data_IF_297762772452
#
_entry.id   IF_297762772452
#
_cell.length_a   1.000
_cell.length_b   1.000
_cell.length_c   1.000
_cell.angle_alpha   90.00
_cell.angle_beta   90.00
_cell.angle_gamma   90.00
#
_symmetry.space_group_name_H-M   'P 1'
#
loop_
_entity.id
_entity.type
_entity.pdbx_description
1 polymer ?
#
# COMPACT_ATOMS: atom_id res chain seq x y z
N UNK A 1 4.98 -13.15 -16.46
CA UNK A 1 5.05 -14.47 -16.30
C UNK A 1 4.95 -14.94 -14.84
N UNK A 2 5.90 -14.34 -14.10
CA UNK A 2 5.85 -14.78 -12.16
C UNK A 2 4.40 -14.74 -11.35
N UNK A 3 3.52 -13.93 -11.51
CA UNK A 3 2.16 -13.67 -10.98
C UNK A 3 1.36 -15.02 -11.77
N UNK A 4 1.20 -15.30 -12.91
CA UNK A 4 0.68 -16.37 -13.08
C UNK A 4 0.58 -17.49 -12.60
N UNK A 5 2.70 -17.93 -13.22
CA UNK A 5 2.81 -18.87 -12.31
C UNK A 5 2.50 -19.47 -11.05
N UNK A 6 2.66 -17.90 -10.19
CA UNK A 6 2.21 -17.77 -8.59
C UNK A 6 0.73 -18.56 -8.64
N UNK A 7 -0.30 -17.75 -8.82
CA UNK A 7 -1.64 -18.04 -9.54
C UNK A 7 -2.25 -20.11 -9.65
N UNK A 8 -1.10 -20.14 -10.64
CA UNK A 8 -1.02 -21.67 -11.21
C UNK A 8 -0.90 -22.58 -9.75
N UNK A 9 0.19 -22.25 -9.18
CA UNK A 9 1.01 -23.15 -7.73
C UNK A 9 -0.18 -22.96 -7.19
N UNK A 10 -0.94 -22.16 -6.73
CA UNK A 10 -1.19 -21.75 -5.36
C UNK A 10 -2.99 -23.02 -4.77
N UNK A 11 -3.24 -22.60 -3.78
CA UNK A 11 -3.75 -24.24 -3.39
C UNK A 11 -5.23 -24.46 -4.26
N UNK A 12 -5.75 -23.39 -4.92
CA UNK A 12 -7.35 -23.07 -5.32
C UNK A 12 -6.91 -24.15 -7.15
N UNK A 13 -5.21 -23.82 -7.34
CA UNK A 13 -5.34 -24.20 -9.16
C UNK A 13 -4.26 -25.64 -9.04
N UNK A 14 -3.68 -25.69 -8.18
CA UNK A 14 -3.17 -27.27 -7.60
C UNK A 14 -3.78 -27.77 -6.68
N UNK A 15 -4.41 -28.72 -7.08
CA UNK A 15 -5.30 -29.34 -6.12
C UNK A 15 -4.34 -30.77 -5.44
N UNK A 16 -3.74 -30.74 -6.31
CA UNK A 16 -2.98 -32.37 -6.17
C UNK A 16 -1.73 -31.99 -5.72
N UNK A 17 -1.13 -30.89 -5.05
CA UNK A 17 -0.05 -30.00 -4.48
C UNK A 17 1.34 -30.40 -5.51
N UNK A 18 1.06 -30.11 -6.33
CA UNK A 18 2.27 -30.19 -7.67
C UNK A 18 3.52 -29.54 -7.00
N UNK A 19 4.58 -29.50 -6.51
CA UNK A 19 5.42 -28.60 -5.81
C UNK A 19 6.37 -28.18 -7.01
N UNK A 20 6.29 -29.01 -8.18
CA UNK A 20 7.07 -28.13 -9.54
C UNK A 20 6.50 -26.75 -9.61
N UNK A 21 5.33 -26.30 -9.14
CA UNK A 21 4.97 -25.14 -9.95
C UNK A 21 5.31 -24.37 -8.92
N UNK A 22 5.05 -24.17 -7.84
CA UNK A 22 5.91 -23.22 -6.16
C UNK A 22 7.67 -23.25 -7.50
N UNK A 23 8.29 -24.13 -7.75
CA UNK A 23 9.62 -23.68 -8.16
C UNK A 23 9.71 -23.23 -9.57
N UNK A 24 8.48 -23.71 -10.47
CA UNK A 24 8.65 -22.32 -11.54
C UNK A 24 8.00 -21.73 -11.78
N UNK A 25 7.36 -20.71 -10.48
CA UNK A 25 7.35 -19.44 -10.06
C UNK A 25 8.34 -18.80 -9.42
N UNK A 26 9.36 -19.21 -8.44
CA UNK A 26 9.92 -18.45 -8.16
C UNK A 26 11.28 -18.36 -8.97
N UNK A 27 11.25 -19.75 -10.30
CA UNK A 27 12.11 -19.33 -11.52
C UNK A 27 12.09 -18.36 -12.03
N UNK A 28 10.41 -18.10 -12.65
CA UNK A 28 9.85 -16.89 -13.27
C UNK A 28 10.68 -15.82 -12.69
N UNK A 29 10.36 -15.45 -11.15
CA UNK A 29 10.68 -14.22 -10.42
C UNK A 29 12.21 -13.93 -10.75
N UNK A 30 13.24 -14.88 -9.70
CA UNK A 30 14.39 -14.97 -10.50
C UNK A 30 14.73 -14.82 -11.93
N UNK A 31 14.32 -15.43 -12.66
CA UNK A 31 14.56 -14.46 -13.73
C UNK A 31 14.63 -12.97 -14.26
N UNK A 32 13.22 -12.72 -13.67
CA UNK A 32 12.81 -11.04 -14.22
C UNK A 32 13.92 -10.36 -13.39
N UNK A 33 14.21 -10.50 -11.76
CA UNK A 33 15.19 -10.10 -10.92
C UNK A 33 16.74 -10.02 -11.99
N UNK A 34 17.13 -11.37 -12.48
CA UNK A 34 18.22 -11.05 -13.05
C UNK A 34 18.49 -10.11 -14.32
N UNK A 35 17.59 -10.49 -15.27
CA UNK A 35 17.04 -9.80 -16.25
C UNK A 35 17.25 -7.88 -15.60
N UNK A 36 16.67 -7.21 -14.95
CA UNK A 36 16.09 -6.19 -14.07
C UNK A 36 17.58 -5.67 -14.20
N UNK A 37 18.57 -6.94 -13.42
CA UNK A 37 19.67 -6.65 -13.00
C UNK A 37 21.09 -6.04 -13.81
N UNK A 38 20.41 -5.94 -14.98
CA UNK A 38 21.18 -6.19 -16.79
C UNK A 38 20.98 -5.32 -17.10
N UNK A 39 20.21 -4.19 -16.83
CA UNK A 39 19.06 -3.30 -17.88
C UNK A 39 20.11 -1.80 -16.61
N UNK A 40 20.33 -0.67 -17.54
CA UNK A 40 21.32 0.10 -17.52
C UNK A 40 20.11 1.21 -16.48
N UNK A 41 18.94 1.02 -16.53
CA UNK A 41 17.69 1.62 -15.61
C UNK A 41 16.91 0.35 -15.11
N UNK A 42 17.48 -0.18 -14.02
CA UNK A 42 16.85 -1.14 -13.34
C UNK A 42 15.59 -0.66 -12.49
N UNK A 43 14.82 -1.79 -12.53
CA UNK A 43 13.97 -1.73 -11.64
C UNK A 43 14.14 -1.77 -10.08
N UNK A 44 13.62 -1.23 -9.03
CA UNK A 44 13.90 -0.91 -7.55
C UNK A 44 13.36 -0.44 -6.97
N UNK A 45 12.70 -0.84 -6.03
CA UNK A 45 11.96 -0.46 -4.52
C UNK A 45 12.45 1.73 -4.48
N UNK A 46 11.25 2.35 -4.41
CA UNK A 46 11.48 3.47 -3.91
C UNK A 46 11.81 3.55 -2.51
N UNK A 47 12.96 4.72 -2.76
CA UNK A 47 13.55 4.79 -1.45
C UNK A 47 14.21 5.90 -1.72
N UNK A 48 14.18 6.78 -0.96
CA UNK A 48 14.42 8.07 -0.92
C UNK A 48 15.36 8.52 0.26
N UNK A 49 15.30 7.42 1.21
CA UNK A 49 15.56 7.50 2.87
C UNK A 49 14.61 7.71 3.78
N UNK A 50 13.22 7.90 3.49
CA UNK A 50 12.51 8.91 3.98
C UNK A 50 11.63 7.60 4.10
N UNK A 51 11.44 6.37 4.96
CA UNK A 51 10.40 5.29 5.21
C UNK A 51 8.64 5.93 5.66
N UNK A 52 8.62 6.60 6.27
CA UNK A 52 7.72 7.32 6.87
C UNK A 52 6.70 7.67 5.43
N UNK A 53 7.25 8.54 4.18
CA UNK A 53 6.89 8.91 3.38
C UNK A 53 7.35 7.94 1.70
N UNK A 54 8.25 7.08 1.74
CA UNK A 54 8.10 6.48 0.42
C UNK A 54 7.27 6.26 -0.27
N UNK A 55 6.57 4.69 0.65
CA UNK A 55 5.33 4.28 0.18
C UNK A 55 4.06 5.00 -0.50
N UNK A 56 4.13 6.02 0.27
CA UNK A 56 2.42 7.11 -0.41
C UNK A 56 3.18 7.77 -1.48
N UNK A 57 4.16 8.19 -1.54
CA UNK A 57 4.56 8.28 -2.70
C UNK A 57 5.05 7.34 -3.96
N UNK A 58 5.36 6.40 -3.85
CA UNK A 58 4.70 5.60 -4.86
C UNK A 58 3.78 5.48 -5.41
N UNK A 59 2.62 6.26 -5.07
CA UNK A 59 1.51 5.79 -5.82
C UNK A 59 0.94 7.77 -5.68
N UNK A 60 1.57 8.46 -5.26
CA UNK A 60 1.21 10.03 -5.60
C UNK A 60 2.51 10.76 -6.49
N UNK A 61 3.57 10.07 -6.86
CA UNK A 61 4.30 10.80 -7.98
C UNK A 61 4.18 10.51 -8.80
N UNK A 62 4.24 11.04 -10.01
CA UNK A 62 4.50 10.88 -11.52
C UNK A 62 5.08 9.34 -11.89
N UNK A 63 4.56 8.17 -12.33
CA UNK A 63 5.12 7.10 -12.20
C UNK A 63 6.36 7.19 -13.40
N UNK A 64 6.66 8.21 -14.00
CA UNK A 64 8.29 8.25 -14.98
C UNK A 64 9.20 8.46 -14.41
N UNK A 65 8.99 9.30 -12.49
CA UNK A 65 9.99 9.45 -11.22
C UNK A 65 9.99 8.11 -10.50
N UNK A 66 9.06 7.10 -10.70
CA UNK A 66 9.58 6.25 -9.95
C UNK A 66 9.77 4.45 -10.64
N UNK A 67 11.05 4.14 -9.96
CA UNK A 67 11.50 2.76 -10.69
C UNK A 67 11.15 2.02 -9.90
N UNK A 68 10.29 1.69 -9.24
CA UNK A 68 9.90 0.76 -8.75
C UNK A 68 8.37 -0.10 -9.32
N UNK A 69 7.60 1.13 -10.71
CA UNK A 69 6.40 1.04 -11.26
C UNK A 69 7.07 -0.36 -12.64
N UNK A 70 7.07 -1.36 -12.98
CA UNK A 70 6.66 -2.24 -13.99
C UNK A 70 5.31 -1.98 -15.04
N UNK A 71 4.67 -1.98 -14.41
CA UNK A 71 3.33 -1.81 -15.30
C UNK A 71 2.39 -0.48 -14.46
N UNK A 72 1.60 0.85 -15.17
CA UNK A 72 1.14 1.52 -14.45
C UNK A 72 -0.32 1.52 -15.90
N UNK A 73 -1.24 2.06 -15.89
CA UNK A 73 -2.28 2.73 -16.50
C UNK A 73 -2.64 4.18 -15.45
N UNK A 74 -1.93 5.23 -16.67
CA UNK A 74 -2.24 6.62 -16.56
C UNK A 74 -4.00 6.74 -17.05
N UNK A 75 -4.89 7.67 -16.12
CA UNK A 75 -5.85 8.09 -16.33
C UNK A 75 -5.59 9.92 -16.40
N UNK A 76 -5.96 10.35 -17.59
CA UNK A 76 -5.27 11.79 -17.83
C UNK A 76 -6.22 12.59 -16.93
N UNK A 77 -6.08 13.63 -16.17
CA UNK A 77 -6.90 14.95 -15.59
C UNK A 77 -8.13 14.73 -14.73
N UNK A 78 -8.42 14.02 -14.10
CA UNK A 78 -9.80 13.29 -13.37
C UNK A 78 -9.73 13.82 -11.99
N UNK A 79 -10.29 13.75 -10.98
CA UNK A 79 -10.49 13.91 -10.37
C UNK A 79 -11.74 13.22 -9.94
N UNK A 80 -12.02 12.51 -10.17
CA UNK A 80 -13.42 11.15 -10.23
C UNK A 80 -13.00 9.71 -8.74
N UNK A 81 -11.25 10.04 -8.55
CA UNK A 81 -11.01 8.64 -7.62
C UNK A 81 -10.96 9.48 -6.35
N UNK A 82 -10.82 11.04 -6.54
CA UNK A 82 -10.93 11.90 -5.34
C UNK A 82 -12.88 11.85 -4.33
N UNK A 83 -13.36 11.97 -5.97
CA UNK A 83 -15.23 12.20 -5.65
C UNK A 83 -15.59 10.90 -4.65
N UNK A 84 -14.98 9.72 -5.46
CA UNK A 84 -15.52 8.72 -4.95
C UNK A 84 -14.80 8.09 -3.96
N UNK A 85 -13.79 8.09 -3.59
CA UNK A 85 -13.21 7.51 -2.56
C UNK A 85 -12.54 8.26 -1.40
N UNK A 86 -12.78 9.88 -1.28
CA UNK A 86 -12.52 10.39 -0.20
C UNK A 86 -13.67 10.40 0.90
N UNK A 87 -13.42 10.64 2.00
CA UNK A 87 -14.46 10.51 2.83
C UNK A 87 -15.58 11.35 2.57
N UNK A 88 -16.72 10.80 3.21
CA UNK A 88 -18.07 11.60 3.49
C UNK A 88 -17.25 12.54 4.88
N UNK A 89 -17.51 13.81 3.79
CA UNK A 89 -17.27 15.08 5.15
C UNK A 89 -16.38 15.96 4.75
N UNK A 90 -15.32 14.69 3.81
CA UNK A 90 -14.64 16.12 2.68
C UNK A 90 -15.43 17.23 1.88
N UNK A 91 -15.33 18.49 2.20
CA UNK A 91 -16.06 19.32 1.52
C UNK A 91 -15.49 20.39 1.08
N UNK A 92 -15.21 20.95 -0.32
CA UNK A 92 -14.45 22.43 -0.96
C UNK A 92 -14.98 22.30 -2.20
N UNK A 93 -14.34 22.29 -3.31
CA UNK A 93 -14.78 22.33 -4.97
C UNK A 93 -15.59 20.88 -5.25
N UNK A 94 -15.79 20.28 -4.02
CA UNK A 94 -16.44 18.81 -4.39
C UNK A 94 -16.43 17.97 -2.85
N UNK A 95 -17.53 17.28 -3.14
CA UNK A 95 -17.73 15.99 -2.27
C UNK A 95 -17.23 14.66 -2.00
N UNK A 96 -16.12 13.96 -0.96
CA UNK A 96 -16.25 12.92 -1.41
C UNK A 96 -17.33 11.49 -0.75
N UNK A 97 -17.34 10.85 -1.47
CA UNK A 97 -18.81 9.77 -1.47
C UNK A 97 -18.53 8.60 -0.52
N UNK A 98 -16.78 8.95 0.02
CA UNK A 98 -16.66 7.62 0.99
C UNK A 98 -16.93 6.10 0.42
N UNK A 99 -16.69 5.81 -0.57
CA UNK A 99 -16.90 4.06 -1.12
C UNK A 99 -15.75 3.47 -0.58
N UNK A 100 -14.69 3.91 -0.37
CA UNK A 100 -13.52 2.91 0.38
C UNK A 100 -13.50 3.00 1.82
N UNK A 101 -13.81 2.01 2.84
CA UNK A 101 -14.20 1.86 3.85
C UNK A 101 -13.29 0.78 4.63
N UNK A 102 -11.60 0.87 5.12
CA UNK A 102 -11.07 -0.41 5.28
C UNK A 102 -11.83 -1.00 6.24
N UNK A 103 -11.23 -1.99 6.75
CA UNK A 103 -12.56 -3.15 7.76
C UNK A 103 -11.26 -2.96 8.83
N UNK A 104 -11.36 -3.19 9.99
CA UNK A 104 -10.81 -3.52 10.72
C UNK A 104 -9.60 -4.87 10.70
N UNK A 105 -9.95 -6.10 9.96
CA UNK A 105 -9.31 -6.49 9.95
C UNK A 105 -8.06 -6.27 9.20
N UNK A 106 -8.37 -5.48 8.16
CA UNK A 106 -7.04 -4.98 7.32
C UNK A 106 -5.92 -3.95 8.11
N UNK A 107 -6.75 -3.27 8.87
CA UNK A 107 -6.14 -2.04 10.35
C UNK A 107 -5.06 -3.02 10.77
N UNK A 108 -5.48 -4.37 11.60
CA UNK A 108 -5.19 -5.51 12.68
C UNK A 108 -3.99 -5.67 11.49
N UNK A 109 -4.09 -6.27 10.58
CA UNK A 109 -3.05 -6.91 9.42
C UNK A 109 -1.43 -6.20 9.32
N UNK A 110 -1.43 -4.65 9.74
CA UNK A 110 -0.08 -4.15 9.59
C UNK A 110 0.35 -4.30 11.11
N UNK A 111 1.51 -4.70 11.02
CA UNK A 111 2.69 -4.41 12.49
C UNK A 111 2.91 -3.65 12.69
N UNK A 112 3.49 -3.87 14.08
CA UNK A 112 4.04 -2.74 14.94
C UNK A 112 5.24 -2.46 14.26
N UNK A 113 5.99 -1.43 14.65
CA UNK A 113 7.23 -1.02 14.74
C UNK A 113 8.60 -1.78 14.70
N UNK A 114 8.40 -2.55 15.19
CA UNK A 114 9.03 -3.60 15.81
C UNK A 114 9.16 -5.24 15.10
N UNK A 115 8.08 -4.98 13.97
CA UNK A 115 7.70 -6.24 12.88
C UNK A 115 6.75 -7.22 13.53
N UNK A 116 6.51 -7.43 15.06
CA UNK A 116 5.39 -8.03 15.03
C UNK A 116 3.71 -7.45 15.00
N UNK A 117 2.89 -8.80 15.08
CA UNK A 117 1.38 -8.74 14.86
C UNK A 117 1.12 -7.76 15.95
N UNK A 118 -0.32 -7.14 16.16
CA UNK A 118 -0.65 -6.63 17.58
C UNK A 118 -0.97 -7.69 18.17
N UNK A 119 -1.44 -9.41 17.82
CA UNK A 119 -1.52 -10.41 19.05
C UNK A 119 -0.46 -11.25 19.23
N UNK A 120 0.56 -11.05 18.66
CA UNK A 120 1.82 -11.41 18.64
C UNK A 120 2.58 -11.68 20.51
N UNK A 121 2.91 -12.23 20.86
CA UNK A 121 4.04 -11.87 22.35
C UNK A 121 5.06 -11.63 21.96
N UNK A 122 5.49 -10.08 22.93
CA UNK A 122 6.08 -9.27 22.65
C UNK A 122 5.66 -7.62 22.05
N UNK A 123 4.41 -8.19 21.12
CA UNK A 123 3.65 -6.71 20.52
C UNK A 123 3.62 -5.48 21.69
N UNK A 124 3.93 -4.40 21.00
CA UNK A 124 4.00 -3.26 21.74
C UNK A 124 2.50 -2.86 21.39
N UNK A 125 1.39 -3.02 21.23
CA UNK A 125 0.00 -2.89 20.92
C UNK A 125 -0.28 -2.22 22.07
N UNK A 126 -1.03 -1.16 21.80
CA UNK A 126 -2.08 -0.57 22.92
C UNK A 126 -3.32 -0.06 22.47
N UNK A 127 -4.38 -0.85 23.28
CA UNK A 127 -6.15 -0.83 22.55
C UNK A 127 -6.48 0.91 23.02
N UNK A 128 -5.75 1.62 23.68
CA UNK A 128 -6.54 3.16 23.62
C UNK A 128 -5.60 4.05 22.72
N UNK A 129 -4.40 3.59 22.12
CA UNK A 129 -4.00 4.16 21.00
C UNK A 129 -3.18 3.21 20.11
N UNK A 130 -4.55 2.63 19.37
CA UNK A 130 -3.82 1.50 18.60
C UNK A 130 -3.18 1.61 17.29
N UNK A 131 -3.72 3.21 16.92
CA UNK A 131 -2.57 4.10 16.15
C UNK A 131 -1.40 4.09 15.78
N UNK A 132 -0.96 3.92 17.25
CA UNK A 132 0.76 4.49 17.76
C UNK A 132 1.72 3.17 17.78
N UNK A 133 2.71 3.51 17.59
CA UNK A 133 4.14 2.80 17.02
C UNK A 133 3.70 1.59 16.22
N UNK A 134 2.90 1.96 14.69
CA UNK A 134 2.54 1.28 14.18
C UNK A 134 3.31 0.93 12.89
N UNK A 135 3.71 0.01 11.75
CA UNK A 135 4.19 0.29 10.34
C UNK A 135 4.00 1.18 10.15
N UNK A 136 4.88 1.93 9.43
CA UNK A 136 4.51 3.72 8.66
C UNK A 136 3.74 3.48 7.68
N UNK A 137 3.55 2.18 7.29
CA UNK A 137 2.19 1.16 5.69
C UNK A 137 1.17 1.77 6.36
N UNK A 138 0.79 1.98 7.41
CA UNK A 138 -0.69 1.93 8.22
C UNK A 138 -0.82 3.29 7.50
N UNK A 139 0.08 4.17 8.26
CA UNK A 139 -0.41 5.74 8.23
C UNK A 139 -0.24 6.48 6.93
N UNK A 140 0.46 5.33 6.10
CA UNK A 140 0.32 6.32 4.63
C UNK A 140 -0.49 5.18 3.50
N UNK A 141 -1.79 4.18 3.80
CA UNK A 141 -2.74 4.07 3.21
C UNK A 141 -3.81 3.56 3.98
N UNK A 142 -4.31 3.92 4.86
CA UNK A 142 -5.65 4.54 5.76
C UNK A 142 -5.68 5.62 6.77
N UNK A 143 -6.79 6.49 6.17
CA UNK A 143 -7.03 7.41 7.23
C UNK A 143 -7.71 6.90 8.57
N UNK A 144 -7.30 7.48 9.53
CA UNK A 144 -7.35 7.10 10.95
C UNK A 144 -8.03 8.10 11.73
N UNK A 145 -8.87 7.82 13.10
CA UNK A 145 -9.01 8.74 14.21
C UNK A 145 -7.86 9.46 14.73
N UNK A 146 -8.17 10.73 14.67
CA UNK A 146 -7.09 11.92 14.99
C UNK A 146 -5.38 11.91 14.12
N UNK A 147 -5.59 11.33 12.71
CA UNK A 147 -4.88 11.86 11.48
C UNK A 147 -4.73 13.32 12.02
N UNK A 148 -3.46 13.83 11.06
CA UNK A 148 -3.68 15.02 10.36
C UNK A 148 -3.56 14.94 9.08
N UNK A 149 -4.70 15.72 8.25
CA UNK A 149 -4.46 15.03 6.86
C UNK A 149 -5.19 16.57 5.93
N UNK A 150 -4.71 16.43 4.59
CA UNK A 150 -5.43 18.29 4.25
C UNK A 150 -4.31 18.85 3.92
N UNK A 151 -3.93 19.94 3.13
CA UNK A 151 -3.15 20.78 2.17
C UNK A 151 -3.55 22.43 3.35
N UNK A 152 -2.07 22.05 4.06
CA UNK A 152 -2.27 23.21 5.27
C UNK A 152 -2.17 24.39 4.48
N UNK A 153 -1.63 24.97 3.18
CA UNK A 153 -1.58 25.87 1.99
C UNK A 153 -2.96 26.54 1.91
N UNK A 154 -3.57 25.76 1.92
CA UNK A 154 -5.54 25.94 1.33
C UNK A 154 -6.06 25.90 2.53
N UNK A 155 -5.71 26.18 3.63
CA UNK A 155 -7.16 25.71 4.71
C UNK A 155 -7.61 24.14 5.08
N UNK A 156 -6.81 23.44 4.44
CA UNK A 156 -7.84 22.18 4.54
C UNK A 156 -7.51 21.10 5.33
N UNK A 157 -5.99 21.65 5.86
CA UNK A 157 -5.18 20.50 6.67
C UNK A 157 -6.11 20.02 8.25
N UNK A 158 -6.76 19.27 8.77
CA UNK A 158 -7.10 18.94 9.81
C UNK A 158 -6.98 17.79 10.44
N UNK A 159 -7.53 17.36 11.95
CA UNK A 159 -7.34 16.05 12.42
C UNK A 159 -8.90 15.21 11.74
N UNK A 160 -8.97 14.30 11.16
CA UNK A 160 -9.42 13.09 10.75
C UNK A 160 -10.57 12.77 11.85
N UNK A 161 -11.82 13.26 11.88
CA UNK A 161 -12.75 12.65 12.91
C UNK A 161 -13.57 11.73 11.87
N UNK A 162 -13.88 10.54 12.24
CA UNK A 162 -14.18 9.21 11.83
C UNK A 162 -15.54 8.50 12.82
N UNK A 163 -16.06 9.68 13.67
CA UNK A 163 -17.41 9.34 14.21
C UNK A 163 -18.31 9.24 13.69
#
# INVERSE_FOLDING_TARGET
KARALLYRASKLNNPDGNTAYWANAAQAAADFITQNNKQSYPYRLYNTGNPENDYYECFTTNPVYNNEIILARSVWNTNQVEKVFLPVGFTGSFSGNGRTNPTQNLVDAYEMSNGKRIDENGSTYDAANPYKDRDPRLAQTIFYQGMMWGRADKEERRAIDVR
#
